data_IF_376973004922
#
_entry.id   IF_376973004922
#
_cell.length_a   1.000
_cell.length_b   1.000
_cell.length_c   1.000
_cell.angle_alpha   90.00
_cell.angle_beta   90.00
_cell.angle_gamma   90.00
#
_symmetry.space_group_name_H-M   'P 1'
#
loop_
_entity.id
_entity.type
_entity.pdbx_description
1 polymer ?
#
# COMPACT_ATOMS: atom_id res chain seq x y z
N UNK A 1 0.19 -28.36 20.28
CA UNK A 1 0.80 -27.68 19.61
C UNK A 1 1.44 -27.28 18.62
N UNK A 2 0.63 -26.63 17.43
CA UNK A 2 0.25 -26.22 15.97
C UNK A 2 0.44 -25.47 15.69
N UNK A 3 0.54 -24.11 15.94
CA UNK A 3 0.04 -22.94 15.70
C UNK A 3 1.40 -22.08 15.61
N UNK A 4 2.88 -22.03 16.18
CA UNK A 4 3.70 -21.24 16.26
C UNK A 4 4.65 -21.13 15.26
N UNK A 5 4.31 -21.91 14.53
CA UNK A 5 5.22 -21.49 12.92
C UNK A 5 4.55 -21.03 11.71
N UNK A 6 3.15 -20.75 11.52
CA UNK A 6 2.71 -19.70 11.13
C UNK A 6 2.35 -18.19 11.28
N UNK A 7 2.65 -18.01 12.99
CA UNK A 7 2.78 -17.28 13.63
C UNK A 7 3.87 -16.25 12.93
N UNK A 8 5.24 -16.66 12.09
CA UNK A 8 6.52 -16.23 12.01
C UNK A 8 6.48 -15.08 11.35
N UNK A 9 5.69 -15.77 10.01
CA UNK A 9 5.39 -14.52 9.02
C UNK A 9 4.85 -13.48 9.02
N UNK A 10 3.79 -13.72 9.83
CA UNK A 10 2.61 -12.77 9.70
C UNK A 10 2.56 -11.85 10.67
N UNK A 11 3.66 -11.41 11.41
CA UNK A 11 4.10 -10.59 11.82
C UNK A 11 5.36 -9.77 11.44
N UNK A 12 5.85 -9.82 10.55
CA UNK A 12 7.19 -9.06 9.84
C UNK A 12 6.49 -7.30 9.34
N UNK A 13 5.35 -7.22 9.32
CA UNK A 13 4.52 -5.82 8.88
C UNK A 13 4.56 -5.28 9.75
N UNK A 14 4.54 -6.09 11.10
CA UNK A 14 3.93 -5.43 12.57
C UNK A 14 5.19 -5.13 13.24
N UNK A 15 6.72 -5.75 12.96
CA UNK A 15 7.77 -5.68 13.31
C UNK A 15 8.67 -4.59 12.93
N UNK A 16 7.87 -4.26 11.11
CA UNK A 16 8.33 -3.20 11.03
C UNK A 16 7.94 -1.35 11.39
N UNK A 17 6.51 -1.55 11.80
CA UNK A 17 5.89 -0.61 11.94
C UNK A 17 6.96 0.01 13.19
N UNK A 18 6.83 -1.16 13.96
CA UNK A 18 7.88 -1.41 15.44
C UNK A 18 8.99 -0.28 14.91
N UNK A 19 9.68 -0.77 14.19
CA UNK A 19 10.99 -0.26 14.03
C UNK A 19 10.85 0.83 13.27
N UNK A 20 10.33 1.19 12.62
CA UNK A 20 9.96 2.43 11.89
C UNK A 20 9.22 3.81 13.13
N UNK A 21 8.54 3.09 14.01
CA UNK A 21 8.33 4.23 15.18
C UNK A 21 9.41 4.25 16.15
N UNK A 22 10.34 3.35 16.12
CA UNK A 22 11.73 3.62 17.07
C UNK A 22 12.44 3.89 16.43
N UNK A 23 12.98 4.45 15.08
CA UNK A 23 13.92 5.16 14.27
C UNK A 23 13.54 6.62 14.42
N UNK A 24 11.87 7.00 14.58
CA UNK A 24 11.44 8.11 14.12
C UNK A 24 11.74 8.50 15.64
N UNK A 25 12.08 8.15 16.51
CA UNK A 25 11.75 8.49 18.50
C UNK A 25 10.54 8.83 18.48
N UNK A 26 9.07 8.59 17.70
CA UNK A 26 8.35 8.90 18.01
C UNK A 26 6.90 7.69 18.54
N UNK A 27 5.49 8.44 19.93
CA UNK A 27 5.13 7.66 20.66
C UNK A 27 3.93 7.47 19.03
N UNK A 28 3.49 5.99 20.21
CA UNK A 28 2.50 5.75 19.43
C UNK A 28 1.01 6.56 19.20
N UNK A 29 0.96 7.23 19.60
CA UNK A 29 -0.27 8.62 19.54
C UNK A 29 0.78 9.58 18.51
N UNK A 30 1.80 9.96 18.41
CA UNK A 30 2.02 10.74 17.08
C UNK A 30 1.97 9.84 15.73
N UNK A 31 2.56 8.76 16.01
CA UNK A 31 2.93 7.86 14.72
C UNK A 31 1.10 7.91 14.33
N UNK A 32 0.20 8.00 15.25
CA UNK A 32 -1.24 7.74 14.97
C UNK A 32 -1.77 9.02 14.39
N UNK A 33 -1.09 10.43 15.22
CA UNK A 33 -1.68 11.32 14.14
C UNK A 33 -1.00 11.57 12.82
N UNK A 34 0.14 11.19 12.33
CA UNK A 34 0.76 11.33 11.28
C UNK A 34 0.07 10.28 9.97
N UNK A 35 -0.60 9.17 10.48
CA UNK A 35 -1.05 8.24 9.52
C UNK A 35 -2.89 8.73 9.48
N UNK A 36 -2.89 9.68 10.45
CA UNK A 36 -4.41 10.31 10.21
C UNK A 36 -5.64 8.88 11.14
N UNK A 37 -5.02 8.34 11.91
CA UNK A 37 -5.12 7.36 12.72
C UNK A 37 -5.37 7.54 14.42
N UNK A 38 -5.85 6.39 14.92
CA UNK A 38 -6.00 6.23 16.28
C UNK A 38 -4.62 5.59 17.26
N UNK A 39 -4.34 6.03 18.18
CA UNK A 39 -3.06 5.70 18.74
C UNK A 39 -3.90 3.74 18.83
N UNK A 40 -4.88 3.79 19.25
CA UNK A 40 -4.89 2.32 19.79
C UNK A 40 -5.14 1.15 18.17
N UNK A 41 -5.28 2.27 17.09
CA UNK A 41 -5.13 0.80 15.99
C UNK A 41 -3.61 0.72 15.96
N UNK A 42 -2.83 1.71 16.38
CA UNK A 42 -1.47 1.38 16.19
C UNK A 42 -0.52 0.76 16.75
N UNK A 43 -1.05 0.50 18.40
CA UNK A 43 -1.08 -0.42 18.93
C UNK A 43 -2.04 -1.74 18.65
N UNK A 44 -2.79 -2.18 18.15
CA UNK A 44 -3.20 -3.45 17.39
C UNK A 44 -2.15 -3.61 16.08
N UNK A 45 -1.84 -2.75 15.24
CA UNK A 45 -0.71 -3.21 14.46
C UNK A 45 0.24 -3.64 14.85
N UNK A 46 1.08 -2.65 15.76
CA UNK A 46 2.44 -3.18 16.41
C UNK A 46 2.16 -4.83 17.45
N UNK A 47 0.97 -5.47 17.66
CA UNK A 47 0.81 -6.30 18.46
C UNK A 47 0.84 -7.58 17.44
N UNK A 48 0.41 -7.12 16.08
CA UNK A 48 -0.40 -8.19 14.96
C UNK A 48 -1.63 -8.71 15.15
N UNK A 49 -2.31 -8.26 16.05
CA UNK A 49 -4.13 -8.43 15.56
C UNK A 49 -4.63 -8.03 15.21
N UNK A 50 -4.55 -6.84 14.54
CA UNK A 50 -4.79 -6.37 13.41
C UNK A 50 -4.34 -5.84 11.86
N UNK A 51 -4.16 -6.04 10.98
CA UNK A 51 -3.16 -5.20 9.50
C UNK A 51 -3.99 -4.00 9.49
N UNK A 52 -2.98 -3.39 8.90
CA UNK A 52 -3.07 -2.23 8.39
C UNK A 52 -3.90 -2.06 7.04
N UNK A 53 -4.89 -1.09 6.90
CA UNK A 53 -5.11 -1.13 5.27
C UNK A 53 -4.62 -0.51 4.59
N UNK A 54 -4.60 -0.68 3.08
CA UNK A 54 -3.68 -0.54 1.68
C UNK A 54 -3.43 1.17 2.09
N UNK A 55 -4.25 2.53 2.44
CA UNK A 55 -3.98 3.72 2.68
C UNK A 55 -3.00 4.06 3.65
N UNK A 56 -2.92 3.23 4.77
CA UNK A 56 -2.16 2.92 5.97
C UNK A 56 -0.68 3.23 5.46
N UNK A 57 -0.79 1.62 4.53
CA UNK A 57 0.62 1.07 4.00
C UNK A 57 1.19 2.22 2.98
N UNK A 58 0.52 3.06 2.28
CA UNK A 58 0.65 3.96 1.47
C UNK A 58 1.31 5.15 2.25
N UNK A 59 0.79 5.81 3.23
CA UNK A 59 0.93 6.61 4.33
C UNK A 59 2.43 6.18 5.06
N UNK A 60 2.68 5.05 5.43
CA UNK A 60 4.02 4.81 6.03
C UNK A 60 4.97 4.79 5.07
N UNK A 61 4.84 4.73 4.01
CA UNK A 61 5.60 4.85 2.76
C UNK A 61 6.20 5.51 2.50
N UNK A 62 5.15 6.92 1.89
CA UNK A 62 5.34 8.15 2.41
C UNK A 62 6.16 8.53 3.15
N UNK A 63 6.21 8.17 4.77
CA UNK A 63 6.81 8.97 5.52
C UNK A 63 8.43 8.15 5.71
N UNK A 64 8.68 6.80 5.20
CA UNK A 64 10.07 6.13 5.38
C UNK A 64 10.83 6.02 4.26
N UNK A 65 10.43 6.63 3.06
CA UNK A 65 11.53 7.25 1.51
C UNK A 65 11.92 5.63 1.58
N UNK A 66 12.95 6.15 0.34
CA UNK A 66 13.92 4.93 -0.25
C UNK A 66 14.45 4.31 0.84
N UNK A 67 15.22 2.76 0.95
CA UNK A 67 14.28 2.04 0.29
C UNK A 67 13.33 1.55 0.28
N UNK A 68 12.64 1.58 2.44
CA UNK A 68 11.97 1.17 2.62
C UNK A 68 10.27 1.38 2.18
N UNK A 69 10.30 2.44 1.25
CA UNK A 69 8.87 2.74 1.07
C UNK A 69 8.15 1.82 0.58
N UNK A 70 9.11 0.85 -1.25
CA UNK A 70 8.75 -0.42 -1.45
C UNK A 70 8.06 -1.25 -1.13
N UNK A 71 8.18 -1.95 0.33
CA UNK A 71 8.21 -2.80 1.05
C UNK A 71 6.31 -2.71 1.71
N UNK A 72 6.30 -1.08 2.00
CA UNK A 72 4.95 -0.77 2.21
C UNK A 72 3.81 -0.51 1.43
N UNK A 73 4.65 0.14 0.22
CA UNK A 73 3.80 0.39 -0.85
C UNK A 73 3.37 -0.88 -1.91
N UNK A 74 4.18 -2.14 -1.82
CA UNK A 74 4.20 -3.33 -2.19
C UNK A 74 3.07 -3.80 -1.38
N UNK A 75 2.63 -3.90 0.09
CA UNK A 75 1.96 -4.39 1.03
C UNK A 75 0.36 -3.76 0.65
N UNK A 76 0.42 -2.15 -0.33
CA UNK A 76 -0.84 -1.84 -0.42
C UNK A 76 -0.80 -1.94 -1.82
N UNK A 77 -0.28 -3.14 -2.80
CA UNK A 77 -0.51 -3.62 -4.15
C UNK A 77 0.14 -2.97 -5.01
N UNK A 78 0.94 -1.37 -4.73
CA UNK A 78 1.90 -0.69 -5.48
C UNK A 78 3.22 -0.90 -5.56
N UNK A 79 2.97 -1.81 -7.00
CA UNK A 79 4.57 -2.25 -7.40
C UNK A 79 5.33 -0.90 -8.37
N UNK A 80 6.96 -1.33 -8.71
CA UNK A 80 7.42 -0.34 -9.60
C UNK A 80 6.95 -0.25 -11.25
N UNK A 81 6.36 -1.29 -11.15
CA UNK A 81 5.51 -1.14 -12.48
C UNK A 81 4.53 -0.31 -12.51
N UNK A 82 3.79 -0.29 -11.94
CA UNK A 82 2.53 0.76 -11.87
C UNK A 82 2.78 2.10 -11.74
N UNK A 83 3.78 2.20 -11.00
CA UNK A 83 3.84 4.07 -10.65
C UNK A 83 5.30 4.48 -12.14
N UNK A 84 5.66 3.90 -12.81
CA UNK A 84 6.20 3.87 -13.95
C UNK A 84 5.16 4.46 -15.09
N UNK A 85 4.23 3.48 -15.15
CA UNK A 85 2.78 3.95 -16.06
C UNK A 85 2.07 5.45 -15.97
N UNK A 86 1.94 5.58 -14.75
CA UNK A 86 1.77 7.15 -14.12
C UNK A 86 2.54 8.29 -14.69
N UNK A 87 3.80 8.19 -14.35
CA UNK A 87 4.68 8.67 -15.18
C UNK A 87 4.39 8.99 -17.02
N UNK A 88 4.05 8.45 -17.71
CA UNK A 88 4.03 8.56 -18.78
C UNK A 88 3.34 9.39 -19.25
N UNK A 89 3.78 10.68 -19.89
CA UNK A 89 2.97 11.97 -20.41
C UNK A 89 1.71 11.67 -21.40
N UNK A 90 1.70 10.49 -21.90
CA UNK A 90 1.05 10.11 -23.00
C UNK A 90 -0.72 9.97 -22.31
N UNK A 91 -1.54 10.62 -22.48
CA UNK A 91 -3.26 10.33 -22.37
C UNK A 91 -3.28 8.51 -23.21
N UNK A 92 -4.40 8.20 -22.15
CA UNK A 92 -4.18 6.74 -21.55
C UNK A 92 -5.37 6.38 -23.16
N UNK A 93 -5.86 7.30 -24.19
CA UNK A 93 -6.83 7.20 -25.21
C UNK A 93 -5.65 7.39 -26.51
N UNK A 94 -4.70 7.13 -26.54
CA UNK A 94 -4.22 7.41 -28.14
C UNK A 94 -3.05 5.96 -27.79
N UNK A 95 -3.12 4.90 -26.67
CA UNK A 95 -2.27 4.04 -26.76
C UNK A 95 -3.06 2.70 -27.64
N UNK A 96 -2.49 2.59 -28.94
CA UNK A 96 -2.80 1.81 -29.77
C UNK A 96 -2.51 0.10 -28.99
N UNK A 97 -3.22 -0.82 -28.72
CA UNK A 97 -3.40 -1.78 -28.01
C UNK A 97 -1.91 -2.61 -28.06
N UNK A 98 -1.23 -2.54 -29.27
CA UNK A 98 -0.35 -3.39 -29.57
C UNK A 98 1.46 -2.87 -29.76
N UNK A 99 1.60 -1.58 -28.82
CA UNK A 99 2.51 -0.99 -29.46
C UNK A 99 3.60 -0.46 -28.54
N UNK A 100 2.83 -0.43 -26.88
CA UNK A 100 3.47 -0.54 -25.96
C UNK A 100 4.15 -1.34 -24.96
N UNK A 101 5.06 -2.07 -24.52
CA UNK A 101 5.25 -3.11 -23.83
C UNK A 101 4.62 -3.22 -22.76
N UNK A 102 4.33 -1.95 -22.03
CA UNK A 102 3.95 -1.66 -20.65
C UNK A 102 2.11 -2.40 -20.21
N UNK A 103 1.63 -1.86 -21.45
CA UNK A 103 -0.16 -2.22 -21.41
C UNK A 103 0.25 -3.48 -21.80
N UNK A 104 0.76 -4.28 -22.70
CA UNK A 104 0.51 -5.71 -22.81
C UNK A 104 0.39 -6.71 -21.42
N UNK A 105 0.97 -6.11 -20.75
CA UNK A 105 0.81 -6.87 -19.12
C UNK A 105 -0.36 -6.82 -18.08
N UNK A 106 -1.25 -5.76 -18.42
CA UNK A 106 -2.36 -5.97 -18.38
C UNK A 106 -3.73 -6.69 -18.95
N UNK A 107 -3.46 -8.20 -18.24
CA UNK A 107 -4.62 -8.79 -18.58
C UNK A 107 -6.09 -8.17 -18.15
N UNK A 108 -7.44 -8.01 -18.64
CA UNK A 108 -8.38 -7.24 -19.16
C UNK A 108 -9.07 -7.96 -17.42
N UNK A 109 -8.94 -7.22 -16.71
CA UNK A 109 -9.36 -7.29 -15.03
C UNK A 109 -10.84 -7.04 -15.80
N UNK A 110 -12.06 -7.76 -16.16
CA UNK A 110 -13.37 -7.10 -16.54
C UNK A 110 -13.59 -6.80 -15.13
N UNK A 111 -14.14 -5.03 -14.98
CA UNK A 111 -15.19 -4.92 -14.65
C UNK A 111 -16.30 -4.06 -14.99
N UNK A 112 -16.90 -4.23 -15.84
CA UNK A 112 -18.06 -3.57 -16.48
C UNK A 112 -18.45 -2.19 -16.14
N UNK A 113 -17.90 -1.20 -16.42
CA UNK A 113 -18.46 0.03 -16.38
C UNK A 113 -20.49 0.42 -16.86
N UNK A 114 -20.98 -0.78 -16.16
CA UNK A 114 -22.39 -0.06 -16.56
C UNK A 114 -23.03 1.22 -15.72
N UNK A 115 -22.68 2.20 -16.64
CA UNK A 115 -23.87 3.00 -16.90
C UNK A 115 -24.30 3.72 -15.26
N UNK A 116 -24.37 5.02 -14.99
CA UNK A 116 -25.09 6.02 -14.87
C UNK A 116 -24.81 7.17 -15.80
N UNK A 117 -25.78 7.17 -16.64
CA UNK A 117 -25.93 8.95 -17.37
C UNK A 117 -26.67 9.75 -16.16
N UNK A 118 -25.94 11.02 -16.47
CA UNK A 118 -26.26 12.12 -15.89
C UNK A 118 -26.98 13.04 -16.76
N UNK A 119 -28.51 12.60 -16.82
CA UNK A 119 -29.34 14.25 -17.53
C UNK A 119 -29.77 15.34 -16.05
N UNK A 120 -29.23 15.88 -16.03
CA UNK A 120 -29.49 17.15 -14.85
C UNK A 120 -29.70 17.02 -13.91
#
# INVERSE_FOLDING_TARGET
>A
MRQESRKTRYLEWASRIIALRRRMGISQSELGKLLNSSARAVSRWERGVQEPLANIYIQLGNITGDPECWYFWGRAGLHSGDLKCVSCPRRVRDCKKNACPICKLSTPVLTDCARRELTW
#
